data_IF_943851618146
#
_entry.id   IF_943851618146
#
_cell.length_a   1.000
_cell.length_b   1.000
_cell.length_c   1.000
_cell.angle_alpha   90.00
_cell.angle_beta   90.00
_cell.angle_gamma   90.00
#
_symmetry.space_group_name_H-M   'P 1'
#
loop_
_entity.id
_entity.type
_entity.pdbx_description
1 polymer ?
#
# COMPACT_ATOMS: atom_id res chain seq x y z
N UNK A 1 -12.06 14.55 18.18
CA UNK A 1 -11.81 13.75 16.90
C UNK A 1 -11.45 14.95 15.76
N UNK A 2 -10.08 14.63 15.53
CA UNK A 2 -9.42 15.74 14.35
C UNK A 2 -9.85 15.33 13.27
N UNK A 3 -10.23 15.73 12.52
CA UNK A 3 -10.69 15.87 10.62
C UNK A 3 -9.08 16.45 10.13
N UNK A 4 -9.10 15.76 9.15
CA UNK A 4 -7.82 15.82 8.03
C UNK A 4 -7.35 17.18 8.18
N UNK A 5 -6.28 17.22 8.03
CA UNK A 5 -5.42 18.80 8.26
C UNK A 5 -5.27 18.91 6.54
N UNK A 6 -6.77 19.80 6.01
CA UNK A 6 -6.59 20.30 4.62
C UNK A 6 -5.13 20.96 4.66
N UNK A 7 -4.59 21.73 4.44
CA UNK A 7 -3.70 22.63 4.83
C UNK A 7 -2.66 22.54 3.34
N UNK A 8 -1.62 21.62 2.63
CA UNK A 8 -1.31 21.09 1.76
C UNK A 8 -1.16 19.73 1.63
N UNK A 9 -1.50 19.30 0.09
CA UNK A 9 -1.51 17.33 0.15
C UNK A 9 -0.11 17.18 0.13
N UNK A 10 0.17 16.29 1.46
CA UNK A 10 1.66 15.75 1.71
C UNK A 10 1.69 14.72 1.22
N UNK A 11 2.82 14.61 -0.20
CA UNK A 11 3.29 13.76 -1.35
C UNK A 11 4.03 13.00 -0.65
N UNK A 12 4.84 13.02 0.78
CA UNK A 12 5.69 12.32 1.62
C UNK A 12 5.72 10.73 1.11
N UNK A 13 4.44 10.32 1.63
CA UNK A 13 4.45 9.16 0.84
C UNK A 13 4.09 8.95 -0.56
N UNK A 14 3.50 9.44 -1.64
CA UNK A 14 3.64 9.56 -2.87
C UNK A 14 4.73 8.98 -3.59
N UNK A 15 6.06 9.84 -2.69
CA UNK A 15 7.34 9.72 -3.33
C UNK A 15 8.12 8.66 -2.50
N UNK A 16 7.85 8.50 -1.44
CA UNK A 16 8.26 6.96 -0.34
C UNK A 16 8.01 6.06 -1.09
N UNK A 17 6.76 5.55 -1.82
CA UNK A 17 6.58 4.23 -1.95
C UNK A 17 7.04 4.36 -3.79
N UNK A 18 7.71 4.87 -4.53
CA UNK A 18 8.00 5.20 -5.76
C UNK A 18 9.40 3.97 -5.75
N UNK A 19 9.75 3.25 -6.64
CA UNK A 19 10.63 2.69 -6.65
C UNK A 19 12.07 3.47 -6.36
N UNK A 20 12.07 4.60 -7.41
CA UNK A 20 13.26 5.47 -6.99
C UNK A 20 13.44 5.15 -5.15
N UNK A 21 12.84 5.54 -4.45
CA UNK A 21 12.73 5.62 -3.05
C UNK A 21 12.87 4.59 -2.19
N UNK A 22 11.62 3.59 -2.02
CA UNK A 22 11.42 2.61 -1.73
C UNK A 22 12.99 1.09 -1.76
N UNK A 23 13.20 1.48 -3.26
CA UNK A 23 13.86 0.22 -3.35
C UNK A 23 15.85 0.18 -2.52
N UNK A 24 15.86 1.60 -1.30
CA UNK A 24 16.73 0.95 -0.64
C UNK A 24 16.19 0.16 0.64
N UNK A 25 15.06 -0.24 1.00
CA UNK A 25 15.00 -0.83 1.81
C UNK A 25 14.78 -2.56 1.09
N UNK A 26 14.14 -2.42 0.08
CA UNK A 26 13.52 -3.74 -0.74
C UNK A 26 14.91 -4.32 -1.73
N UNK A 27 15.58 -3.44 -2.34
CA UNK A 27 16.26 -3.53 -3.73
C UNK A 27 15.70 -3.15 -4.93
N UNK A 28 16.31 -2.85 -5.78
CA UNK A 28 15.70 -2.33 -7.33
C UNK A 28 14.79 -2.98 -8.17
N UNK A 29 14.90 -4.18 -8.11
CA UNK A 29 14.48 -5.47 -8.77
C UNK A 29 13.31 -5.66 -8.02
N UNK A 30 13.01 -5.69 -6.63
CA UNK A 30 11.60 -5.71 -6.05
C UNK A 30 11.03 -4.61 -6.05
N UNK A 31 11.34 -3.63 -6.24
CA UNK A 31 10.65 -2.04 -5.99
C UNK A 31 10.02 -1.65 -7.74
N UNK A 32 10.41 -2.26 -8.41
CA UNK A 32 10.29 -2.22 -9.96
C UNK A 32 9.08 -3.03 -10.43
N UNK A 33 8.86 -4.28 -9.58
CA UNK A 33 7.59 -4.97 -9.23
C UNK A 33 6.53 -4.60 -8.75
N UNK A 34 6.52 -3.62 -7.52
CA UNK A 34 5.94 -2.97 -6.72
C UNK A 34 5.36 -1.69 -7.65
N UNK A 35 4.52 -2.08 -8.61
CA UNK A 35 3.74 -1.14 -9.72
C UNK A 35 2.72 -0.14 -8.52
N UNK A 36 2.53 0.88 -8.20
CA UNK A 36 1.52 1.24 -7.39
C UNK A 36 0.62 2.44 -8.03
N UNK A 37 -0.66 2.61 -8.32
CA UNK A 37 -1.49 3.70 -8.91
C UNK A 37 -2.09 4.52 -7.47
N UNK A 38 -2.16 5.73 -8.37
CA UNK A 38 -2.49 6.29 -6.75
C UNK A 38 -4.71 6.25 -7.26
N UNK A 39 -4.96 6.19 -5.97
CA UNK A 39 -6.75 6.45 -5.90
C UNK A 39 -6.69 6.61 -4.42
N UNK A 40 -6.49 6.46 -3.41
CA UNK A 40 -5.04 6.47 -2.76
C UNK A 40 -3.76 5.60 -2.17
N UNK A 41 -3.94 4.44 -2.82
CA UNK A 41 -2.84 3.57 -3.23
C UNK A 41 -3.55 2.20 -3.54
N UNK A 42 -3.61 1.69 -4.76
CA UNK A 42 -3.43 0.39 -5.47
C UNK A 42 -2.64 -0.63 -5.94
N UNK A 43 -2.04 -1.71 -5.38
CA UNK A 43 -1.10 -2.19 -5.33
C UNK A 43 -1.11 -2.80 -7.00
N UNK A 44 -0.01 -3.02 -7.98
CA UNK A 44 -0.07 -3.24 -9.01
C UNK A 44 0.67 -4.46 -9.62
N UNK A 45 0.76 -5.81 -10.36
CA UNK A 45 2.12 -6.34 -10.85
C UNK A 45 1.73 -5.98 -12.81
N UNK A 46 2.83 -5.42 -12.91
CA UNK A 46 2.90 -5.51 -14.74
C UNK A 46 3.29 -6.63 -15.14
N UNK A 47 2.03 -7.35 -15.86
CA UNK A 47 2.02 -8.54 -16.68
C UNK A 47 2.02 -8.19 -18.37
N UNK A 48 3.04 -7.45 -19.02
CA UNK A 48 3.01 -7.05 -20.73
C UNK A 48 2.48 -6.33 -20.84
N UNK A 49 2.55 -5.68 -21.97
CA UNK A 49 1.93 -4.12 -22.21
C UNK A 49 0.85 -3.46 -21.93
N UNK A 50 -0.60 -5.31 -21.91
CA UNK A 50 -1.90 -4.06 -21.87
C UNK A 50 -2.83 -4.33 -20.56
N UNK A 51 -1.94 -4.50 -18.95
CA UNK A 51 -2.73 -5.05 -17.85
C UNK A 51 -1.93 -4.63 -16.73
N UNK A 52 -2.63 -3.99 -15.79
CA UNK A 52 -2.06 -3.91 -14.04
C UNK A 52 -2.87 -4.59 -13.36
N UNK A 53 -2.56 -5.68 -12.74
CA UNK A 53 -3.48 -6.30 -11.87
C UNK A 53 -3.66 -5.66 -10.29
N UNK A 54 -4.70 -5.21 -10.18
CA UNK A 54 -4.78 -4.81 -8.82
C UNK A 54 -4.56 -6.00 -7.78
N UNK A 55 -3.76 -5.76 -6.47
CA UNK A 55 -3.51 -6.75 -5.61
C UNK A 55 -3.62 -6.41 -4.41
N UNK A 56 -4.07 -5.12 -3.89
CA UNK A 56 -4.40 -4.54 -2.85
C UNK A 56 -5.01 -2.90 -2.69
N UNK A 57 -5.77 -2.73 -1.96
CA UNK A 57 -6.02 -1.45 -1.69
C UNK A 57 -5.45 -0.89 -0.62
N UNK A 58 -4.37 0.28 -0.42
CA UNK A 58 -4.04 0.98 1.02
C UNK A 58 -4.47 2.11 0.86
N UNK A 59 -5.00 2.67 2.09
CA UNK A 59 -5.55 3.63 2.32
C UNK A 59 -4.15 4.56 2.89
N UNK A 60 -4.10 6.20 2.82
CA UNK A 60 -3.40 6.63 3.55
C UNK A 60 -3.20 7.88 3.84
N UNK A 61 -2.52 8.21 5.24
CA UNK A 61 -2.61 9.38 5.41
C UNK A 61 -1.05 9.57 6.60
N UNK A 62 -1.02 11.41 6.84
CA UNK A 62 0.23 11.44 7.84
C UNK A 62 -1.09 11.22 8.73
N UNK A 63 0.00 10.67 9.76
CA UNK A 63 -0.29 9.99 11.37
C UNK A 63 -0.49 11.22 12.10
N UNK A 64 -1.64 11.54 12.79
CA UNK A 64 -1.69 13.07 13.96
C UNK A 64 -2.30 12.27 15.00
N UNK A 65 -2.25 11.04 15.35
CA UNK A 65 -3.37 10.85 16.78
C UNK A 65 -4.42 10.44 16.40
N UNK A 66 -5.15 9.87 14.27
CA UNK A 66 -6.87 10.17 14.47
C UNK A 66 -6.63 8.44 14.12
N UNK A 67 -7.94 8.03 14.40
CA UNK A 67 -8.28 6.50 13.40
C UNK A 67 -9.32 7.11 12.37
N UNK A 68 -8.55 6.12 11.30
CA UNK A 68 -9.11 6.70 9.91
C UNK A 68 -10.27 6.00 9.66
N UNK A 69 -11.85 6.71 8.89
CA UNK A 69 -12.85 6.25 8.64
C UNK A 69 -12.55 4.87 7.60
N UNK A 70 -13.01 3.52 7.67
CA UNK A 70 -12.77 2.71 6.79
C UNK A 70 -13.49 1.76 6.01
N UNK A 71 -14.86 2.26 6.17
CA UNK A 71 -16.16 2.14 5.80
C UNK A 71 -16.07 1.79 4.77
N UNK A 72 -15.93 2.80 3.23
CA UNK A 72 -15.65 2.71 1.97
C UNK A 72 -14.86 1.80 1.56
N UNK A 73 -13.48 1.92 2.00
CA UNK A 73 -12.66 1.00 1.51
C UNK A 73 -12.64 -0.37 1.65
N UNK A 74 -13.14 -0.74 2.89
CA UNK A 74 -13.72 -2.01 3.36
C UNK A 74 -14.66 -2.80 2.77
N UNK A 75 -15.53 -1.67 2.61
CA UNK A 75 -16.82 -1.85 1.11
C UNK A 75 -16.39 -2.50 -0.20
N UNK A 76 -15.13 -1.73 -0.51
CA UNK A 76 -14.67 -1.70 -1.74
C UNK A 76 -13.94 -2.75 -2.10
N UNK A 77 -13.09 -3.20 -0.79
CA UNK A 77 -12.14 -4.50 -0.77
C UNK A 77 -13.14 -5.67 -1.18
N UNK A 78 -14.33 -5.65 -0.48
CA UNK A 78 -15.13 -6.85 -0.28
C UNK A 78 -15.67 -7.03 -1.57
N UNK A 79 -15.95 -5.87 -2.67
CA UNK A 79 -16.41 -6.07 -3.62
C UNK A 79 -15.31 -6.29 -4.72
N UNK A 80 -14.33 -5.87 -4.48
CA UNK A 80 -13.27 -6.15 -5.37
C UNK A 80 -12.97 -8.05 -5.34
N UNK A 81 -12.64 -8.15 -3.77
CA UNK A 81 -12.23 -9.36 -3.24
C UNK A 81 -11.00 -9.38 -3.08
N UNK A 82 -10.51 -7.91 -2.73
CA UNK A 82 -9.05 -7.70 -2.44
C UNK A 82 -8.71 -7.36 -1.34
N UNK A 83 -7.46 -7.80 0.00
CA UNK A 83 -7.02 -7.24 1.08
C UNK A 83 -7.05 -5.89 0.53
N UNK A 84 -7.23 -5.20 1.84
CA UNK A 84 -7.57 -3.15 2.17
C UNK A 84 -6.93 -3.37 3.62
N UNK A 85 -5.92 -2.47 3.65
CA UNK A 85 -4.70 -1.86 4.65
C UNK A 85 -5.34 0.07 4.54
N UNK A 86 -4.99 0.34 5.83
CA UNK A 86 -5.29 1.72 6.53
C UNK A 86 -3.15 1.81 6.95
N UNK A 87 -2.52 2.84 6.10
CA UNK A 87 -1.52 2.89 6.58
C UNK A 87 -1.37 4.58 6.99
N UNK A 88 -0.83 4.72 8.48
CA UNK A 88 -0.92 5.92 8.80
C UNK A 88 0.98 5.95 9.00
N UNK A 89 1.01 7.63 8.67
CA UNK A 89 2.96 7.53 8.42
C UNK A 89 3.35 8.86 9.24
N UNK A 90 4.06 8.60 9.73
CA UNK A 90 4.51 9.80 10.71
C UNK A 90 6.48 10.40 10.20
N UNK A 91 6.26 11.51 9.06
CA UNK A 91 6.94 11.80 8.52
C UNK A 91 8.66 12.34 9.19
N UNK A 92 9.43 12.24 8.73
CA UNK A 92 10.52 11.93 9.30
C UNK A 92 11.24 13.68 9.30
N UNK A 93 12.36 13.97 10.05
CA UNK A 93 12.32 14.89 10.06
C UNK A 93 13.86 15.78 9.18
N UNK A 94 14.34 14.42 8.73
CA UNK A 94 15.19 14.17 6.76
C UNK A 94 14.45 14.62 6.02
N UNK A 95 14.83 15.24 4.93
CA UNK A 95 14.47 14.72 3.60
C UNK A 95 14.57 13.47 3.19
N UNK A 96 13.70 12.78 2.02
CA UNK A 96 13.93 11.91 1.56
C UNK A 96 15.14 11.53 0.68
N UNK A 97 15.80 10.50 0.58
CA UNK A 97 16.98 11.03 -0.49
C UNK A 97 16.46 10.75 -1.81
N UNK A 98 15.39 9.74 -2.47
CA UNK A 98 15.09 10.25 -4.03
C UNK A 98 14.55 11.79 -4.65
N UNK A 99 14.10 12.22 -3.40
CA UNK A 99 13.32 13.19 -3.26
C UNK A 99 13.61 14.31 -2.33
N UNK A 100 14.46 15.51 -2.37
CA UNK A 100 14.78 16.43 -1.24
C UNK A 100 14.23 17.74 -0.72
N UNK A 101 12.65 17.51 -1.70
CA UNK A 101 11.87 18.46 -1.66
C UNK A 101 10.89 17.70 -0.81
N UNK A 102 10.74 16.33 -0.12
CA UNK A 102 10.00 16.01 0.58
C UNK A 102 10.23 15.35 1.63
N UNK A 103 9.38 15.00 3.23
CA UNK A 103 9.94 14.52 4.05
C UNK A 103 10.30 12.87 3.67
N UNK A 104 11.25 12.62 4.43
CA UNK A 104 11.39 10.73 4.68
C UNK A 104 10.23 10.71 5.59
N UNK A 105 9.97 9.15 5.77
CA UNK A 105 8.87 8.81 6.55
C UNK A 105 10.14 7.83 7.55
N UNK A 106 9.36 7.98 8.88
CA UNK A 106 10.24 7.40 10.19
C UNK A 106 9.46 6.48 10.60
N UNK A 107 7.80 6.20 10.60
CA UNK A 107 7.59 5.17 11.25
C UNK A 107 5.84 5.22 10.38
N UNK A 108 5.27 4.15 10.38
CA UNK A 108 3.95 3.77 10.01
C UNK A 108 3.07 3.37 11.04
N UNK A 109 1.87 3.09 11.19
CA UNK A 109 0.87 2.50 12.18
C UNK A 109 0.26 1.57 11.00
N UNK A 110 0.06 0.80 10.70
CA UNK A 110 -0.44 -0.24 10.17
C UNK A 110 -1.27 -1.27 10.16
N UNK A 111 -3.06 -1.04 10.03
CA UNK A 111 -4.22 -2.05 10.64
C UNK A 111 -4.71 -2.30 8.93
N UNK A 112 -4.80 -3.78 9.14
CA UNK A 112 -5.52 -4.48 7.80
C UNK A 112 -6.90 -4.38 8.37
N UNK A 113 -8.17 -4.29 7.34
CA UNK A 113 -9.25 -3.53 7.45
C UNK A 113 -9.78 -4.78 6.64
N UNK A 114 -9.25 -5.55 5.51
CA UNK A 114 -10.30 -6.60 5.43
C UNK A 114 -8.99 -7.30 4.48
N UNK A 115 -9.53 -9.02 4.40
CA UNK A 115 -10.63 -9.49 5.07
C UNK A 115 -10.05 -9.88 6.67
N UNK A 116 -10.52 -10.29 7.44
CA UNK A 116 -10.14 -10.70 9.12
C UNK A 116 -9.61 -9.15 9.68
N UNK A 117 -10.40 -8.30 10.25
CA UNK A 117 -9.88 -6.55 10.34
C UNK A 117 -8.70 -7.49 11.30
N UNK A 118 -7.57 -6.42 11.57
CA UNK A 118 -7.10 -6.37 12.67
C UNK A 118 -7.78 -5.93 13.62
N UNK A 119 -7.69 -5.80 15.62
CA UNK A 119 -8.41 -5.53 16.44
C UNK A 119 -6.81 -4.36 16.69
N UNK A 120 -5.87 -4.24 16.29
CA UNK A 120 -5.08 -3.23 16.65
C UNK A 120 -4.17 -3.00 16.13
N UNK A 121 -3.53 -1.28 15.95
CA UNK A 121 -2.38 -1.32 15.28
C UNK A 121 -1.23 -1.45 14.97
N UNK A 122 -0.45 -2.11 14.28
CA UNK A 122 0.75 -2.64 14.29
C UNK A 122 1.83 -1.47 14.16
N UNK A 123 2.85 -1.07 14.83
CA UNK A 123 3.94 -0.29 14.49
C UNK A 123 5.24 -1.21 13.68
N UNK A 124 5.06 -0.25 12.15
CA UNK A 124 6.25 -0.59 11.40
C UNK A 124 6.95 0.54 11.37
N UNK A 125 8.66 0.23 11.18
CA UNK A 125 9.59 0.93 10.57
C UNK A 125 9.05 0.88 8.66
N UNK A 126 9.70 1.92 8.21
CA UNK A 126 9.92 1.58 6.63
C UNK A 126 10.33 0.71 6.11
N UNK A 127 11.26 0.12 6.60
CA UNK A 127 11.64 -1.22 6.08
C UNK A 127 10.64 -2.24 6.00
N UNK A 128 10.22 -2.59 7.63
CA UNK A 128 9.09 -3.75 8.10
C UNK A 128 7.51 -3.26 6.83
N UNK A 129 7.76 -1.74 6.41
CA UNK A 129 6.45 -1.45 5.57
C UNK A 129 6.67 -2.05 4.44
N UNK A 130 7.52 -1.79 3.75
CA UNK A 130 8.05 -2.50 2.42
C UNK A 130 7.85 -3.59 2.26
N UNK A 131 8.36 -4.58 3.01
CA UNK A 131 8.62 -5.82 2.66
C UNK A 131 7.36 -6.79 2.84
N UNK A 132 6.78 -5.95 3.76
CA UNK A 132 5.14 -6.50 4.09
C UNK A 132 3.95 -6.02 2.76
N UNK A 133 4.33 -4.88 1.88
CA UNK A 133 3.88 -5.06 0.75
C UNK A 133 4.32 -5.70 -0.38
N UNK A 134 5.73 -6.38 -0.27
CA UNK A 134 6.12 -7.75 -0.98
C UNK A 134 5.51 -8.56 -0.64
N UNK A 135 4.91 -8.70 0.48
CA UNK A 135 4.84 -9.90 0.91
C UNK A 135 2.77 -10.29 0.59
N UNK A 136 2.52 -9.49 0.32
CA UNK A 136 0.88 -8.95 0.24
C UNK A 136 1.09 -9.15 -1.48
N UNK A 137 1.92 -8.83 -2.25
CA UNK A 137 2.39 -8.71 -3.55
C UNK A 137 1.72 -10.79 -3.77
N UNK A 138 3.26 -11.32 -3.13
CA UNK A 138 3.17 -12.64 -3.45
C UNK A 138 2.38 -13.51 -3.32
N UNK A 139 1.55 -13.17 -2.02
CA UNK A 139 0.19 -13.78 -1.66
C UNK A 139 -0.74 -13.30 -2.63
N UNK A 140 -0.92 -12.20 -3.04
CA UNK A 140 -1.70 -12.02 -4.12
C UNK A 140 -1.57 -13.01 -5.29
N UNK A 141 -0.51 -12.54 -5.73
CA UNK A 141 -0.57 -13.46 -7.50
C UNK A 141 -0.22 -15.00 -7.12
N UNK A 142 -0.20 -15.63 -5.79
CA UNK A 142 -0.20 -16.86 -5.51
C UNK A 142 -1.76 -17.29 -5.64
N UNK A 143 -2.53 -16.48 -5.08
CA UNK A 143 -4.40 -16.93 -5.38
C UNK A 143 -4.70 -16.54 -6.88
N UNK A 144 -4.35 -15.37 -7.51
CA UNK A 144 -4.45 -15.62 -8.60
C UNK A 144 -4.20 -16.41 -10.04
N UNK A 145 -2.88 -17.08 -9.30
CA UNK A 145 -2.45 -18.31 -10.55
C UNK A 145 -2.73 -19.58 -10.06
N UNK A 146 -3.77 -19.46 -8.85
CA UNK A 146 -4.11 -20.40 -8.16
C UNK A 146 -6.10 -20.91 -8.84
N UNK A 147 -6.40 -19.48 -9.43
CA UNK A 147 -7.48 -19.47 -9.55
C UNK A 147 -7.84 -20.70 -11.39
N UNK A 148 -8.60 -21.25 -11.34
CA UNK A 148 -8.67 -22.28 -12.10
C UNK A 148 -9.59 -21.40 -13.35
N UNK A 149 -9.02 -21.32 -14.14
CA UNK A 149 -9.62 -20.58 -15.72
C UNK A 149 -11.38 -20.96 -15.92
N UNK A 150 -12.38 -19.84 -15.82
CA UNK A 150 -13.62 -19.73 -16.37
C UNK A 150 -13.55 -21.18 -17.21
N UNK A 151 -13.30 -21.65 -18.16
CA UNK A 151 -13.10 -22.78 -18.91
C UNK A 151 -12.46 -23.97 -18.12
N UNK A 152 -12.11 -24.24 -17.49
CA UNK A 152 -11.17 -25.43 -16.65
C UNK A 152 -12.40 -26.53 -16.23
N UNK A 153 -13.56 -26.12 -16.00
CA UNK A 153 -14.48 -27.00 -15.40
C UNK A 153 -15.24 -27.83 -16.56
N UNK A 154 -14.62 -27.91 -17.84
CA UNK A 154 -15.28 -27.95 -19.39
C UNK A 154 -14.74 -29.00 -20.34
N UNK A 155 -13.66 -29.38 -20.07
CA UNK A 155 -13.03 -30.74 -20.74
C UNK A 155 -13.06 -31.87 -19.71
#
# INVERSE_FOLDING_TARGET
>A
MQEEQHLIRDRAYGVWHRSRSISRFIGHRKAQSLTMADLDSVLFVEYGYSGKLPLALVEVAQDIGQEKPTGVIRELAKMANLPAFVALYTPAPRANPASRAWHDIDQFRVKRVWPRPEPDWRTLSPAEWANALLQIRDWQLRRFTSTPAANDETY
#
